data_IF_516077175982
#
_entry.id   IF_516077175982
#
_cell.length_a   1.000
_cell.length_b   1.000
_cell.length_c   1.000
_cell.angle_alpha   90.00
_cell.angle_beta   90.00
_cell.angle_gamma   90.00
#
_symmetry.space_group_name_H-M   'P 1'
#
loop_
_entity.id
_entity.type
_entity.pdbx_description
1 polymer ?
#
# COMPACT_ATOMS: atom_id res chain seq x y z
N UNK A 1 3.07 -8.56 -24.18
CA UNK A 1 2.50 -7.88 -24.15
C UNK A 1 2.02 -7.01 -22.52
N UNK A 2 1.00 -6.22 -22.69
CA UNK A 2 0.91 -5.33 -21.53
C UNK A 2 -0.44 -6.18 -20.40
N UNK A 3 -0.07 -6.66 -19.45
CA UNK A 3 -0.71 -7.50 -18.51
C UNK A 3 -2.27 -5.87 -18.15
N UNK A 4 -3.23 -6.08 -18.68
CA UNK A 4 -4.39 -5.81 -18.43
C UNK A 4 -4.71 -5.66 -16.55
N UNK A 5 -5.09 -5.08 -15.97
CA UNK A 5 -5.53 -5.10 -14.71
C UNK A 5 -6.59 -5.98 -14.01
N UNK A 6 -7.37 -6.33 -14.99
CA UNK A 6 -8.01 -7.52 -14.66
C UNK A 6 -7.58 -9.27 -15.01
N UNK A 7 -6.29 -9.14 -15.68
CA UNK A 7 -5.44 -10.28 -16.16
C UNK A 7 -4.92 -10.74 -14.37
N UNK A 8 -4.34 -9.59 -14.39
CA UNK A 8 -3.59 -9.61 -12.60
C UNK A 8 -4.62 -10.13 -11.71
N UNK A 9 -5.77 -9.06 -11.63
CA UNK A 9 -6.92 -9.41 -10.72
C UNK A 9 -7.11 -10.81 -10.39
N UNK A 10 -7.10 -11.39 -11.86
CA UNK A 10 -7.55 -13.06 -12.04
C UNK A 10 -7.17 -13.81 -11.76
N UNK A 11 -5.34 -13.44 -11.90
CA UNK A 11 -4.11 -14.78 -11.83
C UNK A 11 -4.43 -14.29 -10.21
N UNK A 12 -4.05 -13.16 -9.35
CA UNK A 12 -3.90 -12.80 -7.84
C UNK A 12 -5.10 -13.54 -7.16
N UNK A 13 -6.24 -13.21 -7.52
CA UNK A 13 -7.22 -14.08 -7.04
C UNK A 13 -7.25 -15.60 -6.71
N UNK A 14 -6.82 -16.11 -8.13
CA UNK A 14 -6.82 -17.28 -8.15
C UNK A 14 -5.76 -18.20 -7.03
N UNK A 15 -4.39 -17.15 -7.17
CA UNK A 15 -3.28 -17.61 -6.20
C UNK A 15 -3.69 -17.50 -4.53
N UNK A 16 -4.40 -16.41 -4.58
CA UNK A 16 -5.33 -16.45 -2.69
C UNK A 16 -5.95 -17.33 -2.44
N UNK A 17 -7.18 -17.79 -3.45
CA UNK A 17 -7.99 -18.48 -2.94
C UNK A 17 -7.23 -19.91 -2.69
N UNK A 18 -6.26 -20.36 -3.80
CA UNK A 18 -5.58 -21.74 -3.65
C UNK A 18 -4.78 -21.47 -2.22
N UNK A 19 -3.91 -20.30 -2.02
CA UNK A 19 -3.11 -20.22 -0.47
C UNK A 19 -4.02 -20.33 0.31
N UNK A 20 -5.31 -19.91 0.79
CA UNK A 20 -6.31 -20.48 1.73
C UNK A 20 -6.76 -21.59 1.99
N UNK A 21 -7.00 -22.54 0.67
CA UNK A 21 -7.10 -23.98 0.51
C UNK A 21 -8.68 -24.32 0.15
N UNK A 22 -9.49 -22.61 -0.84
CA UNK A 22 -10.78 -22.84 -0.37
C UNK A 22 -10.96 -22.74 -2.23
N UNK A 23 -12.19 -23.25 -1.95
CA UNK A 23 -12.85 -23.78 -3.24
C UNK A 23 -12.78 -23.11 -4.21
N UNK A 24 -13.42 -23.01 -5.51
CA UNK A 24 -14.21 -22.41 -6.59
C UNK A 24 -15.56 -21.86 -6.14
N UNK A 25 -16.10 -23.23 -5.67
CA UNK A 25 -17.72 -23.42 -5.29
C UNK A 25 -18.14 -22.59 -3.90
N UNK A 26 -17.17 -22.51 -2.70
CA UNK A 26 -16.98 -21.79 -1.85
C UNK A 26 -16.83 -20.30 -1.85
N UNK A 27 -16.26 -20.14 -2.94
CA UNK A 27 -15.89 -18.44 -3.57
C UNK A 27 -16.95 -18.06 -3.80
N UNK A 28 -17.45 -18.98 -4.86
CA UNK A 28 -18.92 -18.27 -5.45
C UNK A 28 -20.01 -18.19 -4.43
N UNK A 29 -20.04 -19.12 -3.71
CA UNK A 29 -21.45 -19.03 -2.59
C UNK A 29 -20.99 -18.03 -1.33
N UNK A 30 -19.44 -17.37 -1.35
CA UNK A 30 -19.46 -16.70 -0.41
C UNK A 30 -19.72 -14.95 -1.37
N UNK A 31 -19.79 -14.95 -2.56
CA UNK A 31 -19.51 -13.78 -3.75
C UNK A 31 -20.86 -13.88 -3.54
N UNK A 32 -22.16 -14.85 -3.32
CA UNK A 32 -23.17 -14.94 -3.48
C UNK A 32 -23.87 -14.56 -2.43
N UNK A 33 -23.72 -14.15 -0.80
CA UNK A 33 -23.59 -14.21 0.17
C UNK A 33 -23.19 -12.39 0.04
N UNK A 34 -22.11 -12.04 -0.12
CA UNK A 34 -22.16 -10.77 0.13
C UNK A 34 -22.75 -9.62 -1.39
N UNK A 35 -22.75 -10.44 -2.30
CA UNK A 35 -23.63 -9.17 -3.77
C UNK A 35 -25.56 -9.39 -3.28
N UNK A 36 -25.84 -10.38 -2.65
CA UNK A 36 -27.08 -10.78 -2.56
C UNK A 36 -27.83 -11.81 -4.18
N UNK A 37 -27.08 -11.93 -4.48
CA UNK A 37 -27.65 -12.79 -6.00
C UNK A 37 -26.48 -14.15 -6.20
N UNK A 38 -27.21 -14.97 -6.47
CA UNK A 38 -26.78 -16.36 -7.18
C UNK A 38 -25.35 -15.93 -7.90
N UNK A 39 -24.27 -16.24 -7.46
CA UNK A 39 -22.99 -16.51 -8.40
C UNK A 39 -22.69 -18.47 -8.54
N UNK A 40 -22.68 -18.56 -9.45
CA UNK A 40 -22.10 -19.75 -9.98
C UNK A 40 -20.63 -20.58 -9.93
N UNK A 41 -20.50 -21.25 -9.62
CA UNK A 41 -18.59 -22.39 -9.74
C UNK A 41 -18.35 -21.74 -10.91
N UNK A 42 -19.21 -21.87 -11.81
CA UNK A 42 -18.76 -21.55 -13.41
C UNK A 42 -18.16 -20.59 -13.40
N UNK A 43 -19.01 -19.17 -12.92
CA UNK A 43 -18.94 -17.61 -13.48
C UNK A 43 -17.65 -17.38 -12.63
N UNK A 44 -17.07 -18.06 -11.34
CA UNK A 44 -15.63 -17.98 -10.96
C UNK A 44 -14.60 -18.41 -11.70
N UNK A 45 -14.85 -19.96 -12.48
CA UNK A 45 -13.66 -20.88 -13.05
C UNK A 45 -13.58 -19.52 -14.18
N UNK A 46 -14.47 -19.09 -14.74
CA UNK A 46 -14.51 -17.93 -15.97
C UNK A 46 -13.87 -17.08 -15.38
N UNK A 47 -14.12 -16.41 -14.49
CA UNK A 47 -13.20 -15.11 -13.98
C UNK A 47 -11.50 -15.85 -14.24
N UNK A 48 -11.29 -16.40 -13.25
CA UNK A 48 -9.93 -17.26 -12.73
C UNK A 48 -9.27 -17.61 -14.24
N UNK A 49 -9.75 -17.79 -15.59
CA UNK A 49 -9.26 -18.09 -16.51
C UNK A 49 -9.14 -17.62 -17.47
N UNK A 50 -10.01 -16.28 -17.22
CA UNK A 50 -9.98 -14.60 -17.92
C UNK A 50 -11.01 -14.54 -19.72
N UNK A 51 -11.49 -15.64 -19.35
CA UNK A 51 -12.39 -16.43 -20.77
C UNK A 51 -14.11 -15.22 -20.24
N UNK A 52 -14.05 -14.52 -19.26
CA UNK A 52 -14.76 -13.49 -18.57
C UNK A 52 -14.46 -12.32 -17.94
N UNK A 53 -14.71 -11.10 -18.59
CA UNK A 53 -14.91 -9.73 -17.70
C UNK A 53 -15.32 -9.60 -16.83
N UNK A 54 -14.42 -8.89 -15.54
CA UNK A 54 -15.35 -9.32 -13.99
C UNK A 54 -15.55 -7.44 -14.02
N UNK A 55 -16.66 -7.98 -13.28
CA UNK A 55 -17.11 -6.30 -12.64
C UNK A 55 -16.85 -6.08 -11.70
N UNK A 56 -17.02 -4.59 -11.37
CA UNK A 56 -16.34 -3.77 -9.76
C UNK A 56 -16.86 -4.08 -8.96
N UNK A 57 -18.21 -4.52 -8.75
CA UNK A 57 -19.16 -5.16 -7.90
C UNK A 57 -18.44 -6.73 -7.09
N UNK A 58 -18.06 -7.65 -8.00
CA UNK A 58 -17.87 -8.88 -8.36
C UNK A 58 -16.43 -9.05 -8.00
N UNK A 59 -15.54 -8.15 -8.32
CA UNK A 59 -13.79 -7.94 -7.92
C UNK A 59 -13.98 -7.43 -6.42
N UNK A 60 -14.83 -6.65 -5.74
CA UNK A 60 -15.02 -6.09 -4.28
C UNK A 60 -15.68 -7.37 -4.11
N UNK A 61 -16.14 -8.20 -4.00
CA UNK A 61 -17.09 -9.26 -3.41
C UNK A 61 -16.21 -10.33 -3.06
N UNK A 62 -14.74 -10.51 -4.47
CA UNK A 62 -13.75 -11.68 -4.19
C UNK A 62 -12.75 -10.98 -3.15
N UNK A 63 -12.33 -9.81 -3.25
CA UNK A 63 -11.68 -9.03 -2.10
C UNK A 63 -12.10 -9.30 -1.18
N UNK A 64 -13.37 -9.09 -0.51
CA UNK A 64 -14.30 -9.42 0.20
C UNK A 64 -13.77 -10.87 0.97
N UNK A 65 -14.56 -11.56 0.25
CA UNK A 65 -14.24 -13.47 0.85
C UNK A 65 -13.50 -13.78 0.42
N UNK A 66 -12.27 -13.47 0.31
CA UNK A 66 -10.79 -13.77 0.30
C UNK A 66 -10.13 -13.32 1.21
N UNK A 67 -10.60 -11.97 2.26
CA UNK A 67 -10.44 -10.88 3.28
C UNK A 67 -9.05 -10.64 3.15
N UNK A 68 -8.80 -9.55 1.75
CA UNK A 68 -8.05 -8.99 1.24
C UNK A 68 -8.28 -7.95 0.83
N UNK A 69 -7.35 -6.62 0.80
CA UNK A 69 -7.75 -5.58 0.08
C UNK A 69 -7.91 -5.74 -1.54
N UNK A 70 -8.95 -4.88 -2.06
CA UNK A 70 -8.75 -5.47 -3.66
C UNK A 70 -7.17 -4.72 -4.04
N UNK A 71 -6.55 -3.41 -3.78
CA UNK A 71 -5.53 -3.11 -3.89
C UNK A 71 -4.49 -4.28 -4.33
N UNK A 72 -3.97 -5.39 -3.31
CA UNK A 72 -3.85 -6.60 -3.60
C UNK A 72 -3.61 -7.37 -4.37
N UNK A 73 -4.94 -7.53 -5.03
CA UNK A 73 -5.06 -8.13 -5.96
C UNK A 73 -5.03 -7.15 -7.42
N UNK A 74 -4.90 -6.21 -7.64
CA UNK A 74 -4.43 -5.31 -8.69
C UNK A 74 -3.15 -5.05 -8.97
N UNK A 75 -2.41 -5.88 -7.82
CA UNK A 75 -0.65 -5.50 -8.01
C UNK A 75 -0.47 -6.49 -7.81
N UNK A 76 1.10 -6.73 -9.15
CA UNK A 76 1.60 -7.54 -9.50
C UNK A 76 2.90 -7.95 -8.47
N UNK A 77 3.52 -6.26 -7.27
CA UNK A 77 3.82 -6.97 -6.10
C UNK A 77 3.14 -7.55 -5.44
N UNK A 78 3.87 -8.72 -4.55
CA UNK A 78 3.08 -9.35 -3.54
C UNK A 78 3.09 -7.63 -1.67
N UNK A 79 2.33 -8.38 -1.08
CA UNK A 79 2.22 -7.42 0.10
C UNK A 79 3.31 -7.34 0.95
N UNK A 80 4.56 -8.32 1.10
CA UNK A 80 5.40 -8.53 1.44
C UNK A 80 6.22 -7.43 0.84
N UNK A 81 6.05 -7.54 -0.47
CA UNK A 81 7.29 -6.65 -1.52
C UNK A 81 6.95 -5.00 -1.05
N UNK A 82 5.25 -4.95 -1.19
CA UNK A 82 4.50 -3.27 -0.85
C UNK A 82 5.01 -2.98 0.73
N UNK A 83 4.98 -3.93 1.52
CA UNK A 83 5.34 -3.50 2.92
C UNK A 83 6.89 -3.31 3.07
N UNK A 84 7.52 -4.21 2.51
CA UNK A 84 9.10 -4.21 2.52
C UNK A 84 9.08 -2.37 2.21
N UNK A 85 8.93 -2.11 0.58
CA UNK A 85 9.06 -1.12 0.17
C UNK A 85 8.30 0.59 1.44
N UNK A 86 7.22 0.53 1.79
CA UNK A 86 6.87 1.04 3.06
C UNK A 86 7.66 1.42 3.62
N UNK A 87 8.22 0.20 4.32
CA UNK A 87 9.39 -0.21 5.47
C UNK A 87 10.58 0.77 5.21
N UNK A 88 10.79 1.41 3.95
CA UNK A 88 12.34 1.75 2.85
C UNK A 88 11.99 3.37 3.38
N UNK A 89 10.74 3.50 2.59
CA UNK A 89 10.57 4.49 2.83
C UNK A 89 10.33 5.28 3.97
N UNK A 90 9.66 4.85 5.45
CA UNK A 90 9.81 5.19 6.26
C UNK A 90 10.93 5.62 6.76
N UNK A 91 11.61 4.58 7.03
CA UNK A 91 13.48 4.91 7.30
C UNK A 91 13.73 5.80 6.72
N UNK A 92 14.12 6.05 5.53
CA UNK A 92 14.27 7.18 4.87
C UNK A 92 13.66 8.43 5.05
N UNK A 93 12.54 8.76 5.58
CA UNK A 93 11.89 9.72 6.31
C UNK A 93 12.24 9.70 7.61
N UNK A 94 12.41 9.14 8.20
CA UNK A 94 12.82 9.30 9.30
C UNK A 94 14.37 10.04 9.41
N UNK A 95 15.65 9.41 8.58
CA UNK A 95 16.92 9.50 8.49
C UNK A 95 16.40 11.15 8.10
N UNK A 96 16.06 11.43 6.89
CA UNK A 96 15.77 13.22 6.76
C UNK A 96 15.17 14.33 8.04
N UNK A 97 14.29 13.17 8.16
CA UNK A 97 13.57 14.15 10.12
C UNK A 97 14.80 15.04 10.66
N UNK A 98 15.88 13.53 10.74
CA UNK A 98 16.64 13.69 12.03
C UNK A 98 17.84 14.63 11.73
N UNK A 99 18.04 14.56 10.09
CA UNK A 99 19.05 15.38 9.31
C UNK A 99 18.65 16.79 9.62
N UNK A 100 17.12 17.60 9.09
CA UNK A 100 16.88 18.26 9.59
C UNK A 100 17.12 19.15 10.65
N UNK A 101 16.65 18.25 11.69
CA UNK A 101 16.17 18.42 12.96
C UNK A 101 17.92 18.78 13.42
N UNK A 102 18.83 18.38 12.99
CA UNK A 102 20.70 18.45 13.63
C UNK A 102 20.62 19.71 12.66
N UNK A 103 20.04 20.49 11.86
CA UNK A 103 20.25 21.15 10.86
C UNK A 103 19.98 22.65 11.54
N UNK A 104 18.77 22.61 12.05
CA UNK A 104 17.78 23.83 12.90
C UNK A 104 18.66 23.76 14.35
N UNK A 105 19.00 22.69 14.75
CA UNK A 105 19.46 23.20 16.00
C UNK A 105 21.64 23.96 15.28
N UNK A 106 21.57 23.24 14.86
CA UNK A 106 23.25 24.22 13.95
C UNK A 106 22.92 25.15 13.49
N UNK A 107 21.79 26.05 13.73
CA UNK A 107 21.41 27.16 12.51
C UNK A 107 21.30 27.72 14.00
N UNK A 108 20.43 27.25 15.00
CA UNK A 108 19.71 28.01 16.34
C UNK A 108 21.25 28.25 17.23
N UNK A 109 22.17 27.47 17.09
CA UNK A 109 23.78 27.77 17.88
C UNK A 109 24.55 28.69 17.18
N UNK A 110 24.26 29.02 15.79
CA UNK A 110 25.09 29.87 14.94
C UNK A 110 24.36 31.34 15.24
N UNK A 111 23.20 31.16 15.33
CA UNK A 111 22.73 32.44 15.78
C UNK A 111 23.02 33.14 16.93
N UNK A 112 23.08 32.59 17.98
CA UNK A 112 23.56 32.84 19.10
C UNK A 112 24.74 33.38 19.17
N UNK A 113 25.80 32.80 18.72
CA UNK A 113 27.09 32.82 18.26
C UNK A 113 27.22 34.42 18.07
N UNK A 114 26.73 34.58 16.66
CA UNK A 114 26.61 35.84 15.75
C UNK A 114 25.90 36.90 16.61
N UNK A 115 24.82 36.39 17.40
CA UNK A 115 24.11 37.68 18.68
C UNK A 115 25.09 37.62 19.45
N UNK A 116 25.86 36.94 20.61
CA UNK A 116 27.02 36.88 21.55
C UNK A 116 28.48 38.45 20.92
N UNK A 117 28.81 37.68 19.65
CA UNK A 117 29.93 38.83 18.65
C UNK A 117 29.03 40.04 18.54
N UNK A 118 28.36 40.17 18.48
CA UNK A 118 27.44 41.56 18.01
C UNK A 118 27.56 41.99 19.13
N UNK A 119 27.69 41.64 20.30
CA UNK A 119 27.26 42.57 21.53
C UNK A 119 27.80 43.57 21.33
N UNK A 120 27.87 44.69 21.70
CA UNK A 120 28.79 46.29 21.08
C UNK A 120 29.70 46.16 22.34
N UNK A 121 31.41 46.24 22.49
CA UNK A 121 32.43 46.60 22.83
C UNK A 121 32.00 48.02 23.17
N UNK A 122 31.44 48.94 23.37
CA UNK A 122 31.28 50.12 23.60
C UNK A 122 30.80 50.63 24.22
N UNK A 123 30.71 49.78 26.11
CA UNK A 123 30.46 49.72 27.67
C UNK A 123 31.56 50.71 27.82
N UNK A 124 32.79 50.32 27.67
CA UNK A 124 34.23 50.62 28.11
C UNK A 124 35.17 52.30 27.57
N UNK A 125 34.73 53.36 27.20
CA UNK A 125 35.23 54.50 26.99
C UNK A 125 34.74 55.69 27.93
N UNK A 126 35.39 55.56 29.44
CA UNK A 126 35.27 56.60 30.36
C UNK A 126 36.57 56.83 30.44
#
# INVERSE_FOLDING_TARGET
MTTLPSDTFARRAREERERQRMSQEKLAKGMSEELGITIYQTAVTRIEQQTRAIQLDEAVAIATVLNVPLAALLSEQSVEENDALKQQYLAELAAELHQWEQSRQTIGRLTRLVQSLSWPREADGR
#
